data_IF_938112846853
#
_entry.id   IF_938112846853
#
_cell.length_a   1.000
_cell.length_b   1.000
_cell.length_c   1.000
_cell.angle_alpha   90.00
_cell.angle_beta   90.00
_cell.angle_gamma   90.00
#
_symmetry.space_group_name_H-M   'P 1'
#
loop_
_entity.id
_entity.type
_entity.pdbx_description
1 polymer ?
2 branched ?
3 non-polymer ?
4 non-polymer ?
5 non-polymer ?
6 non-polymer ?
7 water ?
#
# COMPACT_ATOMS: atom_id res chain seq x y z
N UNK A 1 26.98 -35.08 -16.23
CA UNK A 1 26.80 -33.76 -15.64
C UNK A 1 25.99 -33.82 -14.34
N UNK A 2 25.93 -32.66 -13.68
CA UNK A 2 25.01 -32.43 -12.58
C UNK A 2 23.93 -31.55 -13.15
N UNK A 3 22.83 -31.33 -12.40
CA UNK A 3 21.94 -30.19 -12.62
C UNK A 3 21.70 -29.39 -11.33
N UNK A 4 22.28 -28.21 -11.17
CA UNK A 4 22.19 -27.42 -9.96
C UNK A 4 20.72 -27.14 -9.63
N UNK A 5 20.35 -27.28 -8.35
CA UNK A 5 18.98 -27.03 -7.91
C UNK A 5 18.66 -25.54 -7.92
N UNK A 6 17.39 -25.22 -8.11
CA UNK A 6 16.90 -23.88 -7.81
C UNK A 6 17.15 -23.64 -6.33
N UNK A 7 17.23 -22.37 -5.92
CA UNK A 7 17.34 -22.09 -4.49
C UNK A 7 16.15 -22.69 -3.74
N UNK A 8 16.37 -23.08 -2.50
CA UNK A 8 15.30 -23.62 -1.67
C UNK A 8 15.50 -23.12 -0.25
N UNK A 9 14.40 -23.01 0.49
CA UNK A 9 14.49 -22.74 1.92
C UNK A 9 15.41 -23.79 2.55
N UNK A 10 16.43 -23.34 3.28
CA UNK A 10 17.45 -24.27 3.79
C UNK A 10 17.25 -24.74 5.22
N UNK A 11 16.21 -24.24 5.88
CA UNK A 11 15.89 -24.68 7.24
C UNK A 11 16.84 -24.17 8.29
N UNK A 12 17.70 -23.23 7.93
CA UNK A 12 18.61 -22.61 8.89
C UNK A 12 17.92 -21.40 9.52
N UNK A 13 17.96 -21.32 10.85
CA UNK A 13 17.27 -20.24 11.55
C UNK A 13 18.05 -18.93 11.51
N UNK A 14 17.38 -17.86 11.07
CA UNK A 14 18.00 -16.56 10.93
C UNK A 14 17.24 -15.49 11.69
N UNK A 15 16.00 -15.79 12.06
CA UNK A 15 15.18 -14.82 12.78
C UNK A 15 15.70 -14.70 14.21
N UNK A 16 15.96 -13.48 14.63
CA UNK A 16 16.59 -13.22 15.91
C UNK A 16 15.58 -13.08 17.03
N UNK A 17 15.85 -13.74 18.16
CA UNK A 17 15.09 -13.50 19.36
C UNK A 17 15.58 -12.20 19.98
N UNK A 18 14.89 -11.11 19.69
CA UNK A 18 15.31 -9.78 20.12
C UNK A 18 14.93 -9.55 21.58
N UNK A 19 15.91 -9.19 22.39
CA UNK A 19 15.66 -9.00 23.82
C UNK A 19 16.43 -7.82 24.40
N UNK A 20 16.26 -7.61 25.70
CA UNK A 20 16.89 -6.48 26.38
C UNK A 20 18.39 -6.43 26.17
N UNK A 21 19.02 -7.60 26.16
CA UNK A 21 20.48 -7.66 26.11
C UNK A 21 21.07 -7.47 24.72
N UNK A 22 20.30 -7.71 23.67
CA UNK A 22 20.85 -7.67 22.32
C UNK A 22 20.25 -6.63 21.36
N UNK A 23 19.13 -6.03 21.74
CA UNK A 23 18.40 -5.19 20.79
C UNK A 23 19.22 -4.01 20.26
N UNK A 24 20.06 -3.44 21.11
CA UNK A 24 20.93 -2.36 20.66
C UNK A 24 21.93 -2.84 19.61
N UNK A 25 22.51 -4.02 19.84
CA UNK A 25 23.43 -4.62 18.88
C UNK A 25 22.75 -4.96 17.57
N UNK A 26 21.51 -5.44 17.65
CA UNK A 26 20.78 -5.84 16.46
C UNK A 26 20.52 -4.64 15.55
N UNK A 27 20.10 -3.53 16.14
CA UNK A 27 19.87 -2.31 15.37
C UNK A 27 21.14 -1.79 14.69
N UNK A 28 22.28 -1.99 15.34
CA UNK A 28 23.56 -1.55 14.78
C UNK A 28 23.93 -2.36 13.55
N UNK A 29 23.55 -3.63 13.54
CA UNK A 29 23.99 -4.57 12.52
C UNK A 29 23.26 -4.40 11.17
N UNK A 30 21.99 -4.04 11.22
CA UNK A 30 21.18 -4.01 10.00
C UNK A 30 20.76 -2.59 9.61
N UNK A 31 20.71 -2.33 8.31
CA UNK A 31 20.22 -1.04 7.81
C UNK A 31 18.69 -1.02 7.86
N UNK A 32 18.08 -2.16 7.57
CA UNK A 32 16.64 -2.30 7.67
C UNK A 32 16.34 -3.50 8.57
N UNK A 33 15.48 -3.28 9.55
CA UNK A 33 15.14 -4.31 10.52
C UNK A 33 13.63 -4.48 10.59
N UNK A 34 13.17 -5.72 10.41
CA UNK A 34 11.76 -6.02 10.54
C UNK A 34 11.52 -6.84 11.80
N UNK A 35 10.70 -6.31 12.70
CA UNK A 35 10.42 -6.97 13.96
C UNK A 35 8.94 -7.36 14.06
N UNK A 36 8.68 -8.62 14.37
CA UNK A 36 7.34 -9.08 14.67
C UNK A 36 7.10 -8.97 16.18
N UNK A 37 6.18 -8.08 16.55
CA UNK A 37 5.73 -7.96 17.92
C UNK A 37 4.62 -8.98 18.15
N UNK A 38 4.87 -9.96 19.03
CA UNK A 38 3.94 -11.09 19.18
C UNK A 38 3.68 -11.45 20.64
N UNK A 39 2.63 -12.24 20.86
CA UNK A 39 2.22 -12.65 22.20
C UNK A 39 2.92 -13.93 22.61
N UNK A 40 3.09 -14.15 23.92
CA UNK A 40 3.67 -15.40 24.41
C UNK A 40 2.82 -16.60 23.98
N UNK A 41 3.42 -17.79 23.93
CA UNK A 41 2.73 -19.00 23.48
C UNK A 41 1.50 -19.35 24.31
N UNK A 42 0.38 -19.60 23.63
CA UNK A 42 -0.84 -20.05 24.30
C UNK A 42 -0.81 -21.57 24.43
N UNK A 43 -1.71 -22.11 25.26
CA UNK A 43 -1.74 -23.55 25.51
C UNK A 43 -2.39 -24.33 24.37
N UNK A 44 -3.15 -23.64 23.52
CA UNK A 44 -3.89 -24.33 22.47
C UNK A 44 -3.06 -24.55 21.22
N UNK A 45 -3.26 -25.72 20.61
CA UNK A 45 -2.48 -26.14 19.44
C UNK A 45 -2.65 -25.19 18.25
N UNK A 46 -3.88 -24.74 18.03
CA UNK A 46 -4.18 -23.88 16.88
C UNK A 46 -3.35 -22.60 16.89
N UNK A 47 -3.36 -21.88 18.01
CA UNK A 47 -2.61 -20.64 18.08
C UNK A 47 -1.11 -20.89 17.91
N UNK A 48 -0.65 -22.03 18.41
CA UNK A 48 0.76 -22.40 18.28
C UNK A 48 1.13 -22.63 16.81
N UNK A 49 0.26 -23.30 16.08
CA UNK A 49 0.47 -23.54 14.66
C UNK A 49 0.46 -22.23 13.88
N UNK A 50 -0.45 -21.32 14.23
CA UNK A 50 -0.51 -20.01 13.61
C UNK A 50 0.82 -19.27 13.75
N UNK A 51 1.39 -19.29 14.95
CA UNK A 51 2.66 -18.60 15.17
C UNK A 51 3.79 -19.31 14.44
N UNK A 52 3.74 -20.64 14.42
CA UNK A 52 4.74 -21.45 13.74
C UNK A 52 4.81 -21.04 12.27
N UNK A 53 3.64 -20.86 11.66
CA UNK A 53 3.56 -20.44 10.26
C UNK A 53 4.15 -19.05 10.06
N UNK A 54 3.74 -18.09 10.89
CA UNK A 54 4.24 -16.72 10.77
C UNK A 54 5.75 -16.68 10.89
N UNK A 55 6.30 -17.39 11.87
CA UNK A 55 7.75 -17.37 12.08
C UNK A 55 8.49 -17.96 10.88
N UNK A 56 7.94 -19.02 10.29
CA UNK A 56 8.57 -19.62 9.11
C UNK A 56 8.50 -18.70 7.89
N UNK A 57 7.41 -17.95 7.77
CA UNK A 57 7.33 -16.98 6.69
C UNK A 57 8.46 -15.95 6.85
N UNK A 58 8.70 -15.51 8.07
CA UNK A 58 9.80 -14.60 8.35
C UNK A 58 11.15 -15.25 8.04
N UNK A 59 11.29 -16.54 8.35
CA UNK A 59 12.53 -17.25 8.06
C UNK A 59 12.80 -17.25 6.55
N UNK A 60 11.77 -17.47 5.76
CA UNK A 60 11.95 -17.49 4.31
C UNK A 60 12.39 -16.13 3.80
N UNK A 61 11.72 -15.07 4.26
CA UNK A 61 12.10 -13.71 3.88
C UNK A 61 13.52 -13.42 4.34
N UNK A 62 13.87 -13.91 5.52
CA UNK A 62 15.20 -13.68 6.06
C UNK A 62 16.28 -14.33 5.20
N UNK A 63 16.00 -15.52 4.68
CA UNK A 63 16.96 -16.20 3.81
C UNK A 63 17.14 -15.42 2.51
N UNK A 64 16.03 -15.01 1.93
CA UNK A 64 16.06 -14.27 0.66
C UNK A 64 16.84 -12.96 0.78
N UNK A 65 16.64 -12.25 1.88
CA UNK A 65 17.21 -10.91 2.03
C UNK A 65 18.48 -10.85 2.87
N UNK A 66 19.08 -12.01 3.17
CA UNK A 66 20.26 -12.05 4.01
C UNK A 66 21.40 -11.23 3.44
N UNK A 67 21.66 -11.36 2.14
CA UNK A 67 22.76 -10.67 1.50
C UNK A 67 22.55 -9.16 1.40
N UNK A 68 21.30 -8.72 1.44
CA UNK A 68 20.99 -7.29 1.31
C UNK A 68 20.94 -6.54 2.63
N UNK A 69 21.30 -7.22 3.72
CA UNK A 69 21.42 -6.57 5.01
C UNK A 69 20.09 -6.19 5.64
N UNK A 70 19.07 -7.01 5.40
CA UNK A 70 17.80 -6.85 6.09
C UNK A 70 17.71 -7.89 7.19
N UNK A 71 17.45 -7.45 8.41
CA UNK A 71 17.38 -8.34 9.55
C UNK A 71 15.95 -8.60 9.99
N UNK A 72 15.72 -9.75 10.61
CA UNK A 72 14.38 -10.12 11.08
C UNK A 72 14.44 -10.56 12.52
N UNK A 73 13.48 -10.11 13.32
CA UNK A 73 13.49 -10.42 14.74
C UNK A 73 12.13 -10.56 15.36
N UNK A 74 12.08 -11.17 16.54
CA UNK A 74 10.85 -11.39 17.26
C UNK A 74 10.90 -10.66 18.59
N UNK A 75 9.85 -9.94 18.91
CA UNK A 75 9.75 -9.28 20.21
C UNK A 75 8.52 -9.80 20.94
N UNK A 76 8.76 -10.56 22.01
CA UNK A 76 7.72 -11.18 22.83
C UNK A 76 7.09 -10.13 23.76
N UNK A 77 5.78 -9.99 23.70
CA UNK A 77 5.09 -8.92 24.42
C UNK A 77 5.24 -9.06 25.94
N UNK A 78 5.57 -10.26 26.40
CA UNK A 78 5.77 -10.48 27.83
C UNK A 78 7.25 -10.52 28.18
N UNK A 79 7.96 -11.48 27.59
CA UNK A 79 9.39 -11.65 27.84
C UNK A 79 10.20 -10.39 27.49
N UNK A 80 9.76 -9.67 26.46
CA UNK A 80 10.50 -8.50 25.98
C UNK A 80 9.69 -7.21 26.09
N UNK A 81 8.83 -7.13 27.11
CA UNK A 81 7.97 -5.97 27.30
C UNK A 81 8.73 -4.64 27.32
N UNK A 82 9.90 -4.62 27.96
CA UNK A 82 10.68 -3.38 28.06
C UNK A 82 11.22 -2.93 26.70
N UNK A 83 11.63 -3.89 25.89
CA UNK A 83 12.09 -3.59 24.54
C UNK A 83 10.95 -2.98 23.73
N UNK A 84 9.79 -3.62 23.79
CA UNK A 84 8.61 -3.15 23.07
C UNK A 84 8.33 -1.71 23.46
N UNK A 85 8.38 -1.44 24.77
CA UNK A 85 8.12 -0.10 25.29
C UNK A 85 9.08 0.92 24.68
N UNK A 86 10.36 0.58 24.63
CA UNK A 86 11.38 1.50 24.11
C UNK A 86 11.25 1.76 22.62
N UNK A 87 10.77 0.77 21.87
CA UNK A 87 10.68 0.87 20.42
C UNK A 87 9.32 1.34 19.94
N UNK A 88 8.34 1.35 20.85
CA UNK A 88 7.00 1.78 20.50
C UNK A 88 6.16 0.70 19.85
N UNK A 89 6.41 -0.55 20.22
CA UNK A 89 5.65 -1.68 19.68
C UNK A 89 4.36 -1.87 20.46
N UNK A 90 3.23 -1.62 19.81
CA UNK A 90 1.93 -1.57 20.49
C UNK A 90 0.91 -2.56 19.92
N UNK A 91 0.88 -2.67 18.60
CA UNK A 91 -0.15 -3.46 17.92
C UNK A 91 0.16 -4.95 17.97
N UNK A 92 -0.73 -5.71 18.55
CA UNK A 92 -0.54 -7.12 18.77
C UNK A 92 -0.27 -7.89 17.48
N UNK A 93 0.66 -8.82 17.54
CA UNK A 93 0.96 -9.68 16.39
C UNK A 93 1.10 -8.86 15.11
N UNK A 94 2.00 -7.89 15.13
CA UNK A 94 2.19 -6.98 14.01
C UNK A 94 3.66 -6.76 13.68
N UNK A 95 3.94 -6.46 12.42
CA UNK A 95 5.31 -6.20 11.98
C UNK A 95 5.65 -4.71 11.94
N UNK A 96 6.75 -4.34 12.59
CA UNK A 96 7.29 -2.99 12.54
C UNK A 96 8.60 -3.00 11.77
N UNK A 97 8.79 -2.02 10.90
CA UNK A 97 9.99 -1.94 10.09
C UNK A 97 10.78 -0.68 10.40
N UNK A 98 12.06 -0.85 10.71
CA UNK A 98 12.92 0.26 11.08
C UNK A 98 13.98 0.52 10.02
N UNK A 99 14.12 1.78 9.64
CA UNK A 99 15.14 2.24 8.74
C UNK A 99 15.61 3.62 9.24
N UNK A 100 16.88 3.71 9.56
CA UNK A 100 17.42 4.97 10.08
C UNK A 100 16.57 5.47 11.22
N UNK A 101 15.93 6.63 11.04
CA UNK A 101 15.04 7.21 12.06
C UNK A 101 13.55 7.14 11.76
N UNK A 102 13.18 6.25 10.86
CA UNK A 102 11.81 6.01 10.53
C UNK A 102 11.37 4.68 11.07
N UNK A 103 10.16 4.67 11.55
CA UNK A 103 9.51 3.43 11.92
C UNK A 103 8.26 3.28 11.07
N UNK A 104 8.06 2.09 10.52
CA UNK A 104 6.87 1.80 9.73
C UNK A 104 6.04 0.72 10.40
N UNK A 105 4.74 0.97 10.55
CA UNK A 105 3.84 -0.05 11.07
C UNK A 105 3.20 -0.80 9.92
N UNK A 106 3.86 -1.85 9.46
CA UNK A 106 3.41 -2.65 8.33
C UNK A 106 1.96 -3.09 8.52
N UNK A 107 1.12 -2.83 7.55
CA UNK A 107 -0.30 -3.15 7.64
C UNK A 107 -0.69 -3.89 6.31
N UNK A 108 0.18 -4.81 5.89
CA UNK A 108 -0.05 -5.57 4.69
C UNK A 108 -0.09 -7.08 4.90
N UNK A 109 -0.23 -7.80 3.79
CA UNK A 109 -0.28 -9.24 3.74
C UNK A 109 0.94 -9.87 4.41
N UNK A 110 0.73 -10.84 5.29
CA UNK A 110 1.80 -11.57 5.97
C UNK A 110 2.24 -12.75 5.08
N UNK A 111 2.93 -12.44 4.01
CA UNK A 111 3.43 -13.47 3.11
C UNK A 111 4.86 -13.12 2.72
N UNK A 112 5.65 -14.13 2.43
CA UNK A 112 7.06 -13.90 2.08
C UNK A 112 7.19 -13.02 0.83
N UNK A 113 6.43 -13.30 -0.23
CA UNK A 113 6.56 -12.48 -1.44
C UNK A 113 6.26 -11.02 -1.16
N UNK A 114 5.16 -10.77 -0.46
CA UNK A 114 4.75 -9.38 -0.23
C UNK A 114 5.74 -8.67 0.70
N UNK A 115 6.18 -9.36 1.73
CA UNK A 115 7.12 -8.78 2.69
C UNK A 115 8.47 -8.51 2.04
N UNK A 116 8.94 -9.44 1.23
CA UNK A 116 10.21 -9.23 0.54
C UNK A 116 10.13 -8.04 -0.41
N UNK A 117 9.06 -7.98 -1.20
CA UNK A 117 8.90 -6.86 -2.13
C UNK A 117 8.88 -5.54 -1.36
N UNK A 118 8.13 -5.51 -0.26
CA UNK A 118 8.03 -4.32 0.57
C UNK A 118 9.38 -3.88 1.11
N UNK A 119 10.15 -4.82 1.67
CA UNK A 119 11.44 -4.47 2.26
C UNK A 119 12.45 -4.04 1.21
N UNK A 120 12.36 -4.62 0.02
CA UNK A 120 13.20 -4.16 -1.09
C UNK A 120 12.86 -2.70 -1.41
N UNK A 121 11.57 -2.37 -1.36
CA UNK A 121 11.13 -0.98 -1.55
C UNK A 121 11.64 -0.07 -0.44
N UNK A 122 11.64 -0.58 0.79
CA UNK A 122 12.12 0.22 1.93
C UNK A 122 13.60 0.56 1.77
N UNK A 123 14.37 -0.38 1.23
CA UNK A 123 15.82 -0.18 1.06
C UNK A 123 16.16 0.95 0.09
N UNK A 124 15.28 1.21 -0.87
CA UNK A 124 15.51 2.25 -1.87
C UNK A 124 15.53 3.65 -1.26
N UNK A 125 16.20 4.58 -1.92
CA UNK A 125 16.19 5.98 -1.49
C UNK A 125 14.78 6.54 -1.58
N UNK A 126 14.42 7.44 -0.67
CA UNK A 126 13.05 7.95 -0.54
C UNK A 126 12.57 8.82 -1.71
N UNK A 127 13.49 9.53 -2.36
CA UNK A 127 13.10 10.34 -3.52
C UNK A 127 13.70 9.81 -4.81
N UNK A 128 12.85 9.68 -5.82
CA UNK A 128 13.31 9.25 -7.13
C UNK A 128 13.54 10.47 -8.03
N UNK A 129 14.77 10.59 -8.55
CA UNK A 129 15.11 11.71 -9.41
C UNK A 129 14.79 11.41 -10.86
N UNK A 130 14.22 12.40 -11.54
CA UNK A 130 13.91 12.28 -12.95
C UNK A 130 14.87 13.12 -13.79
N UNK A 131 15.63 12.46 -14.65
CA UNK A 131 16.61 13.13 -15.49
C UNK A 131 16.41 12.79 -16.96
N UNK A 132 16.17 11.52 -17.24
CA UNK A 132 16.04 11.04 -18.61
C UNK A 132 14.62 10.86 -19.08
N UNK A 133 14.46 10.62 -20.38
CA UNK A 133 13.14 10.43 -20.97
C UNK A 133 12.46 9.17 -20.45
N UNK A 134 13.24 8.10 -20.29
CA UNK A 134 12.69 6.85 -19.78
C UNK A 134 12.08 7.06 -18.40
N UNK A 135 12.81 7.78 -17.54
CA UNK A 135 12.36 8.03 -16.18
C UNK A 135 11.12 8.92 -16.13
N UNK A 136 11.08 9.92 -16.99
CA UNK A 136 9.91 10.79 -17.05
C UNK A 136 8.69 10.02 -17.48
N UNK A 137 8.84 9.21 -18.53
CA UNK A 137 7.72 8.43 -19.03
C UNK A 137 7.23 7.45 -17.97
N UNK A 138 8.16 6.82 -17.26
CA UNK A 138 7.82 5.94 -16.16
C UNK A 138 6.97 6.67 -15.12
N UNK A 139 7.38 7.88 -14.77
CA UNK A 139 6.60 8.68 -13.83
C UNK A 139 5.19 8.91 -14.36
N UNK A 140 5.10 9.35 -15.60
CA UNK A 140 3.80 9.69 -16.18
C UNK A 140 2.86 8.49 -16.23
N UNK A 141 3.42 7.30 -16.37
CA UNK A 141 2.61 6.09 -16.50
C UNK A 141 2.06 5.52 -15.19
N UNK A 142 2.50 6.07 -14.06
CA UNK A 142 1.96 5.64 -12.77
C UNK A 142 0.55 6.16 -12.58
N UNK A 143 -0.40 5.26 -12.31
CA UNK A 143 -1.78 5.67 -12.08
C UNK A 143 -2.41 5.08 -10.82
N UNK A 144 -1.95 3.91 -10.38
CA UNK A 144 -2.66 3.19 -9.34
C UNK A 144 -2.25 3.56 -7.91
N UNK A 145 -1.50 4.64 -7.79
CA UNK A 145 -1.12 5.15 -6.48
C UNK A 145 -0.95 6.66 -6.56
N UNK A 146 -1.11 7.31 -5.41
CA UNK A 146 -0.78 8.72 -5.27
C UNK A 146 0.69 8.90 -5.59
N UNK A 147 1.05 10.02 -6.22
CA UNK A 147 2.46 10.33 -6.47
C UNK A 147 2.65 11.85 -6.39
N UNK A 148 3.84 12.27 -5.98
CA UNK A 148 4.15 13.69 -5.89
C UNK A 148 5.40 13.97 -6.70
N UNK A 149 5.46 15.12 -7.35
CA UNK A 149 6.66 15.50 -8.08
C UNK A 149 6.97 16.98 -7.84
N UNK A 150 8.23 17.30 -7.57
CA UNK A 150 8.61 18.67 -7.35
C UNK A 150 9.79 19.05 -8.21
N UNK A 151 9.91 20.34 -8.52
CA UNK A 151 11.02 20.87 -9.29
C UNK A 151 11.85 21.76 -8.36
N UNK A 152 13.14 21.48 -8.25
CA UNK A 152 14.01 22.25 -7.36
C UNK A 152 15.31 22.58 -8.08
N UNK A 153 16.06 23.53 -7.54
CA UNK A 153 17.28 24.00 -8.21
C UNK A 153 18.31 22.89 -8.32
N UNK A 154 18.53 22.20 -7.21
CA UNK A 154 19.49 21.10 -7.10
C UNK A 154 19.35 20.45 -5.72
N UNK A 155 20.17 19.45 -5.43
CA UNK A 155 20.03 18.67 -4.21
C UNK A 155 20.30 19.50 -2.95
N UNK A 156 20.92 20.65 -3.13
CA UNK A 156 21.30 21.48 -1.99
C UNK A 156 20.28 22.57 -1.69
N UNK A 157 19.20 22.59 -2.46
CA UNK A 157 18.12 23.51 -2.22
C UNK A 157 17.45 23.18 -0.88
N UNK A 158 17.26 24.21 -0.06
CA UNK A 158 16.56 24.04 1.20
C UNK A 158 15.19 23.41 0.95
N UNK A 159 14.62 23.71 -0.20
CA UNK A 159 13.26 23.25 -0.49
C UNK A 159 13.23 21.81 -0.97
N UNK A 160 14.31 21.38 -1.62
CA UNK A 160 14.46 19.97 -1.94
C UNK A 160 14.64 19.16 -0.67
N UNK A 161 15.46 19.66 0.25
CA UNK A 161 15.67 18.97 1.51
C UNK A 161 14.36 18.78 2.28
N UNK A 162 13.51 19.80 2.26
CA UNK A 162 12.21 19.70 2.93
C UNK A 162 11.34 18.63 2.28
N UNK A 163 11.39 18.59 0.95
CA UNK A 163 10.66 17.60 0.16
C UNK A 163 11.14 16.19 0.50
N UNK A 164 12.44 16.04 0.65
CA UNK A 164 13.02 14.73 0.96
C UNK A 164 12.64 14.26 2.36
N UNK A 165 12.62 15.18 3.31
CA UNK A 165 12.16 14.88 4.66
C UNK A 165 10.70 14.41 4.66
N UNK A 166 9.87 15.09 3.89
CA UNK A 166 8.47 14.69 3.78
C UNK A 166 8.37 13.31 3.13
N UNK A 167 9.20 13.08 2.11
CA UNK A 167 9.20 11.80 1.41
C UNK A 167 9.46 10.64 2.37
N UNK A 168 10.38 10.86 3.29
CA UNK A 168 10.75 9.83 4.25
C UNK A 168 9.59 9.47 5.18
N UNK A 169 8.71 10.42 5.43
CA UNK A 169 7.55 10.18 6.31
C UNK A 169 6.56 9.17 5.72
N UNK A 170 6.52 9.07 4.38
CA UNK A 170 5.54 8.22 3.71
C UNK A 170 6.18 7.05 2.96
N UNK A 171 7.49 6.91 3.12
CA UNK A 171 8.27 5.89 2.41
C UNK A 171 7.95 4.53 3.00
N UNK A 172 7.76 3.51 2.14
CA UNK A 172 7.80 3.54 0.68
C UNK A 172 6.42 3.54 0.03
N UNK A 173 5.37 3.86 0.79
CA UNK A 173 4.00 3.74 0.29
C UNK A 173 3.62 4.76 -0.79
N UNK A 174 4.11 5.98 -0.65
CA UNK A 174 3.77 7.04 -1.60
C UNK A 174 5.04 7.54 -2.26
N UNK A 175 5.16 7.32 -3.57
CA UNK A 175 6.39 7.69 -4.28
C UNK A 175 6.53 9.20 -4.42
N UNK A 176 7.69 9.72 -4.04
CA UNK A 176 8.02 11.13 -4.23
C UNK A 176 9.08 11.22 -5.32
N UNK A 177 8.86 12.10 -6.28
CA UNK A 177 9.77 12.30 -7.39
C UNK A 177 10.26 13.74 -7.42
N UNK A 178 11.50 13.95 -7.87
CA UNK A 178 11.99 15.30 -8.03
C UNK A 178 12.74 15.44 -9.35
N UNK A 179 12.76 16.65 -9.89
CA UNK A 179 13.63 16.97 -11.01
C UNK A 179 14.38 18.26 -10.73
N UNK A 180 15.60 18.36 -11.25
CA UNK A 180 16.39 19.58 -11.17
C UNK A 180 16.55 20.15 -12.57
N UNK A 181 15.90 19.51 -13.54
CA UNK A 181 16.06 19.85 -14.94
C UNK A 181 14.92 20.74 -15.44
N UNK A 182 15.25 21.94 -15.88
CA UNK A 182 14.24 22.90 -16.30
C UNK A 182 13.40 22.42 -17.48
N UNK A 183 13.98 21.59 -18.33
CA UNK A 183 13.27 21.07 -19.49
C UNK A 183 12.24 20.01 -19.07
N UNK A 184 12.59 19.23 -18.05
CA UNK A 184 11.65 18.26 -17.51
C UNK A 184 10.52 18.99 -16.79
N UNK A 185 10.89 19.99 -16.00
CA UNK A 185 9.90 20.80 -15.29
C UNK A 185 8.91 21.44 -16.26
N UNK A 186 9.40 21.83 -17.43
CA UNK A 186 8.53 22.45 -18.43
C UNK A 186 7.48 21.46 -18.93
N UNK A 187 7.90 20.23 -19.22
CA UNK A 187 6.98 19.20 -19.67
C UNK A 187 5.93 18.91 -18.60
N UNK A 188 6.35 19.00 -17.34
CA UNK A 188 5.47 18.74 -16.21
C UNK A 188 4.68 19.98 -15.79
N UNK A 189 5.00 21.11 -16.41
CA UNK A 189 4.39 22.40 -16.07
C UNK A 189 4.62 22.82 -14.61
N UNK A 190 5.82 22.58 -14.10
CA UNK A 190 6.16 22.95 -12.73
C UNK A 190 7.03 24.19 -12.71
N UNK A 191 6.66 25.15 -11.88
CA UNK A 191 7.53 26.28 -11.58
C UNK A 191 8.52 25.85 -10.52
N UNK A 192 9.58 26.64 -10.33
CA UNK A 192 10.58 26.28 -9.32
C UNK A 192 9.97 26.21 -7.92
N UNK A 193 10.25 25.11 -7.24
CA UNK A 193 9.79 24.85 -5.88
C UNK A 193 8.32 24.43 -5.81
N UNK A 194 7.67 24.34 -6.96
CA UNK A 194 6.29 23.87 -7.04
C UNK A 194 6.26 22.35 -6.87
N UNK A 195 5.26 21.87 -6.14
CA UNK A 195 5.05 20.44 -5.96
C UNK A 195 3.64 20.07 -6.42
N UNK A 196 3.56 19.15 -7.37
CA UNK A 196 2.27 18.66 -7.88
C UNK A 196 1.90 17.32 -7.23
N UNK A 197 0.66 17.24 -6.73
CA UNK A 197 0.14 16.03 -6.11
C UNK A 197 -0.85 15.38 -7.08
N UNK A 198 -0.61 14.12 -7.42
CA UNK A 198 -1.49 13.39 -8.33
C UNK A 198 -2.26 12.33 -7.56
N UNK A 199 -3.57 12.52 -7.42
CA UNK A 199 -4.41 11.52 -6.80
C UNK A 199 -4.41 10.27 -7.66
N UNK A 200 -4.50 9.11 -7.04
CA UNK A 200 -4.56 7.86 -7.80
C UNK A 200 -5.67 7.94 -8.85
N UNK A 201 -5.35 7.50 -10.06
CA UNK A 201 -6.31 7.39 -11.17
C UNK A 201 -6.84 8.72 -11.69
N UNK A 202 -6.27 9.82 -11.21
CA UNK A 202 -6.65 11.15 -11.69
C UNK A 202 -5.62 11.68 -12.68
N UNK A 203 -6.10 12.26 -13.77
CA UNK A 203 -5.22 12.81 -14.81
C UNK A 203 -4.61 14.14 -14.38
N UNK A 204 -5.40 14.98 -13.74
CA UNK A 204 -4.97 16.33 -13.40
C UNK A 204 -4.49 16.41 -11.95
N UNK A 205 -3.29 16.97 -11.74
CA UNK A 205 -2.75 17.09 -10.38
C UNK A 205 -3.32 18.30 -9.66
N UNK A 206 -3.07 18.35 -8.35
CA UNK A 206 -3.38 19.53 -7.54
C UNK A 206 -2.05 20.04 -7.04
N UNK A 207 -1.81 21.34 -7.19
CA UNK A 207 -0.54 21.91 -6.74
C UNK A 207 -0.62 22.22 -5.26
N UNK A 208 0.41 21.86 -4.51
CA UNK A 208 0.41 22.19 -3.09
C UNK A 208 0.50 23.71 -2.96
N UNK A 209 -0.44 24.31 -2.22
CA UNK A 209 -0.49 25.78 -2.13
C UNK A 209 0.66 26.37 -1.32
N UNK A 210 0.93 27.66 -1.59
CA UNK A 210 1.84 28.45 -0.76
C UNK A 210 3.31 28.03 -0.85
N UNK A 211 3.76 27.66 -2.05
CA UNK A 211 5.17 27.33 -2.25
C UNK A 211 6.01 28.57 -1.96
N UNK A 212 7.28 28.37 -1.57
CA UNK A 212 7.93 27.08 -1.34
C UNK A 212 7.36 26.41 -0.11
N UNK A 213 7.34 25.08 -0.10
CA UNK A 213 6.70 24.34 0.97
C UNK A 213 7.66 23.79 2.00
N UNK A 214 7.32 23.99 3.26
CA UNK A 214 8.05 23.38 4.35
C UNK A 214 7.71 21.90 4.39
N UNK A 215 8.55 21.15 5.10
CA UNK A 215 8.29 19.74 5.34
C UNK A 215 6.88 19.53 5.90
N UNK A 216 6.50 20.36 6.87
CA UNK A 216 5.20 20.21 7.51
C UNK A 216 4.05 20.49 6.54
N UNK A 217 4.20 21.50 5.70
CA UNK A 217 3.17 21.83 4.72
C UNK A 217 2.93 20.65 3.80
N UNK A 218 3.99 19.97 3.39
CA UNK A 218 3.87 18.84 2.49
C UNK A 218 3.17 17.67 3.18
N UNK A 219 3.66 17.33 4.37
CA UNK A 219 3.09 16.25 5.15
C UNK A 219 1.61 16.51 5.46
N UNK A 220 1.29 17.74 5.83
CA UNK A 220 -0.10 18.11 6.09
C UNK A 220 -0.97 17.86 4.86
N UNK A 221 -0.50 18.32 3.71
CA UNK A 221 -1.26 18.19 2.47
C UNK A 221 -1.48 16.72 2.10
N UNK A 222 -0.43 15.93 2.20
CA UNK A 222 -0.53 14.51 1.85
C UNK A 222 -1.49 13.80 2.79
N UNK A 223 -1.41 14.08 4.09
CA UNK A 223 -2.32 13.46 5.05
C UNK A 223 -3.77 13.80 4.74
N UNK A 224 -4.04 15.06 4.42
CA UNK A 224 -5.40 15.48 4.09
C UNK A 224 -5.93 14.81 2.82
N UNK A 225 -5.03 14.50 1.91
CA UNK A 225 -5.42 13.90 0.63
C UNK A 225 -5.03 12.42 0.56
N UNK A 226 -4.94 11.77 1.71
CA UNK A 226 -4.46 10.40 1.80
C UNK A 226 -5.41 9.39 1.13
N UNK A 227 -6.71 9.68 1.16
CA UNK A 227 -7.70 8.76 0.61
C UNK A 227 -8.17 9.18 -0.78
N UNK A 228 -7.80 8.40 -1.79
CA UNK A 228 -8.22 8.67 -3.15
C UNK A 228 -9.65 8.21 -3.37
N UNK A 229 -10.34 8.85 -4.31
CA UNK A 229 -11.73 8.51 -4.63
C UNK A 229 -11.81 7.07 -5.13
N UNK A 230 -10.86 6.67 -5.95
CA UNK A 230 -10.70 5.29 -6.32
C UNK A 230 -9.33 4.83 -5.83
N UNK A 231 -9.30 3.77 -5.06
CA UNK A 231 -8.04 3.26 -4.53
C UNK A 231 -7.93 1.75 -4.74
N UNK A 232 -6.73 1.28 -5.08
CA UNK A 232 -6.55 -0.14 -5.31
C UNK A 232 -6.17 -0.88 -4.04
N UNK A 233 -6.81 -2.02 -3.79
CA UNK A 233 -6.40 -2.90 -2.70
C UNK A 233 -5.11 -3.59 -3.12
N UNK A 234 -4.04 -3.34 -2.38
CA UNK A 234 -2.73 -3.92 -2.69
C UNK A 234 -2.27 -4.76 -1.50
N UNK A 235 -1.65 -5.92 -1.77
CA UNK A 235 -1.16 -6.77 -0.69
C UNK A 235 -0.37 -6.01 0.36
N UNK A 236 0.50 -5.09 -0.06
CA UNK A 236 1.38 -4.39 0.87
C UNK A 236 0.64 -3.50 1.86
N UNK A 237 -0.60 -3.11 1.54
CA UNK A 237 -1.32 -2.13 2.35
C UNK A 237 -2.78 -2.51 2.58
N UNK A 238 -3.14 -3.76 2.31
CA UNK A 238 -4.54 -4.16 2.27
C UNK A 238 -5.31 -3.91 3.57
N UNK A 239 -4.66 -4.12 4.71
CA UNK A 239 -5.35 -3.98 5.99
C UNK A 239 -5.62 -2.52 6.34
N UNK A 240 -4.69 -1.64 5.99
CA UNK A 240 -4.89 -0.21 6.22
C UNK A 240 -6.04 0.29 5.36
N UNK A 241 -6.06 -0.13 4.09
CA UNK A 241 -7.10 0.30 3.18
C UNK A 241 -8.47 -0.19 3.65
N UNK A 242 -8.56 -1.47 4.00
CA UNK A 242 -9.85 -2.01 4.42
C UNK A 242 -10.34 -1.44 5.75
N UNK A 243 -9.42 -1.17 6.67
CA UNK A 243 -9.82 -0.67 7.97
C UNK A 243 -10.28 0.78 7.90
N UNK A 244 -9.99 1.45 6.79
CA UNK A 244 -10.39 2.84 6.58
C UNK A 244 -11.77 2.93 5.92
N UNK A 245 -12.78 2.38 6.59
CA UNK A 245 -14.13 2.31 6.04
C UNK A 245 -14.82 3.67 5.99
N UNK A 246 -15.85 3.76 5.17
CA UNK A 246 -16.64 4.98 5.04
C UNK A 246 -17.96 4.79 5.78
N UNK A 247 -17.98 5.16 7.06
CA UNK A 247 -19.17 5.00 7.89
C UNK A 247 -19.66 3.56 7.93
N UNK A 248 -18.74 2.60 7.98
CA UNK A 248 -19.09 1.22 8.22
C UNK A 248 -19.29 0.36 6.97
N UNK A 249 -19.07 0.95 5.81
CA UNK A 249 -19.18 0.20 4.57
C UNK A 249 -18.05 0.57 3.61
N UNK A 250 -17.85 -0.28 2.62
CA UNK A 250 -17.00 0.03 1.48
C UNK A 250 -17.79 -0.22 0.21
N UNK A 251 -17.62 0.64 -0.77
CA UNK A 251 -18.00 0.30 -2.13
C UNK A 251 -16.82 -0.46 -2.71
N UNK A 252 -17.08 -1.67 -3.18
CA UNK A 252 -16.02 -2.56 -3.66
C UNK A 252 -16.27 -2.93 -5.11
N UNK A 253 -15.26 -2.79 -5.95
CA UNK A 253 -15.36 -3.21 -7.33
C UNK A 253 -14.30 -4.25 -7.64
N UNK A 254 -14.72 -5.37 -8.23
CA UNK A 254 -13.79 -6.39 -8.68
C UNK A 254 -13.60 -6.25 -10.18
N UNK A 255 -12.35 -6.17 -10.62
CA UNK A 255 -12.07 -6.10 -12.05
C UNK A 255 -10.68 -6.64 -12.32
N UNK A 256 -10.59 -7.58 -13.24
CA UNK A 256 -9.31 -8.15 -13.65
C UNK A 256 -8.74 -7.31 -14.79
N UNK A 257 -7.70 -6.55 -14.49
CA UNK A 257 -7.14 -5.60 -15.44
C UNK A 257 -6.69 -6.28 -16.75
N UNK A 258 -6.23 -7.51 -16.64
CA UNK A 258 -5.66 -8.22 -17.78
C UNK A 258 -6.74 -8.84 -18.67
N UNK A 259 -7.99 -8.71 -18.23
CA UNK A 259 -9.15 -9.27 -18.94
C UNK A 259 -9.85 -8.15 -19.67
N UNK A 260 -10.36 -8.43 -20.88
CA UNK A 260 -11.00 -7.37 -21.69
C UNK A 260 -12.15 -6.68 -20.96
N UNK A 261 -13.05 -7.45 -20.37
CA UNK A 261 -14.18 -6.88 -19.65
C UNK A 261 -13.71 -6.17 -18.38
N UNK A 262 -12.74 -6.77 -17.69
CA UNK A 262 -12.21 -6.17 -16.48
C UNK A 262 -11.57 -4.81 -16.77
N UNK A 263 -10.80 -4.76 -17.85
CA UNK A 263 -10.16 -3.50 -18.27
C UNK A 263 -11.21 -2.44 -18.60
N UNK A 264 -12.23 -2.83 -19.36
CA UNK A 264 -13.29 -1.90 -19.72
C UNK A 264 -14.00 -1.38 -18.47
N UNK A 265 -14.22 -2.26 -17.50
CA UNK A 265 -14.92 -1.87 -16.28
C UNK A 265 -14.05 -0.93 -15.46
N UNK A 266 -12.75 -1.18 -15.42
CA UNK A 266 -11.82 -0.30 -14.73
C UNK A 266 -11.87 1.11 -15.32
N UNK A 267 -11.93 1.20 -16.65
CA UNK A 267 -12.01 2.50 -17.30
C UNK A 267 -13.28 3.24 -16.89
N UNK A 268 -14.38 2.50 -16.75
CA UNK A 268 -15.63 3.07 -16.29
C UNK A 268 -15.51 3.56 -14.84
N UNK A 269 -14.90 2.74 -13.99
CA UNK A 269 -14.67 3.13 -12.60
C UNK A 269 -13.84 4.40 -12.52
N UNK A 270 -12.83 4.50 -13.37
CA UNK A 270 -11.99 5.70 -13.39
C UNK A 270 -12.82 6.93 -13.75
N UNK A 271 -13.74 6.76 -14.69
CA UNK A 271 -14.64 7.86 -15.08
C UNK A 271 -15.54 8.28 -13.92
N UNK A 272 -16.07 7.31 -13.20
CA UNK A 272 -16.91 7.59 -12.04
C UNK A 272 -16.11 8.35 -10.99
N UNK A 273 -14.87 7.92 -10.78
CA UNK A 273 -14.03 8.56 -9.78
C UNK A 273 -13.76 10.01 -10.16
N UNK A 274 -13.41 10.22 -11.43
CA UNK A 274 -13.09 11.56 -11.92
C UNK A 274 -14.28 12.50 -11.78
N UNK A 275 -15.48 11.99 -12.04
CA UNK A 275 -16.67 12.83 -12.00
C UNK A 275 -17.12 13.14 -10.58
N UNK A 276 -16.57 12.42 -9.61
CA UNK A 276 -16.96 12.60 -8.21
C UNK A 276 -15.78 12.91 -7.30
N UNK A 277 -14.68 13.37 -7.89
CA UNK A 277 -13.42 13.42 -7.18
C UNK A 277 -13.41 14.34 -5.95
N UNK A 278 -14.28 15.35 -5.95
CA UNK A 278 -14.31 16.31 -4.85
C UNK A 278 -15.33 15.94 -3.77
N UNK A 279 -16.04 14.84 -3.99
CA UNK A 279 -16.99 14.32 -3.02
C UNK A 279 -16.27 13.50 -1.96
N UNK A 280 -16.03 14.10 -0.79
CA UNK A 280 -15.22 13.44 0.24
C UNK A 280 -15.91 12.19 0.79
N UNK A 281 -17.19 12.03 0.51
CA UNK A 281 -17.95 10.90 1.03
C UNK A 281 -17.83 9.66 0.15
N UNK A 282 -17.16 9.80 -0.99
CA UNK A 282 -17.01 8.68 -1.92
C UNK A 282 -15.61 8.11 -1.97
N UNK A 283 -15.49 6.82 -1.65
CA UNK A 283 -14.26 6.10 -1.93
C UNK A 283 -14.61 4.69 -2.38
N UNK A 284 -14.06 4.30 -3.51
CA UNK A 284 -14.31 2.98 -4.06
C UNK A 284 -13.01 2.20 -3.98
N UNK A 285 -13.09 0.95 -3.51
CA UNK A 285 -11.92 0.09 -3.49
C UNK A 285 -11.95 -0.83 -4.71
N UNK A 286 -10.92 -0.75 -5.54
CA UNK A 286 -10.79 -1.66 -6.67
C UNK A 286 -9.95 -2.85 -6.24
N UNK A 287 -10.51 -4.05 -6.38
CA UNK A 287 -9.76 -5.27 -6.13
C UNK A 287 -9.59 -6.02 -7.45
N UNK A 288 -8.35 -6.29 -7.82
CA UNK A 288 -8.11 -7.19 -8.95
C UNK A 288 -7.92 -8.59 -8.38
N UNK A 289 -8.86 -9.50 -8.68
CA UNK A 289 -8.82 -10.86 -8.14
C UNK A 289 -7.49 -11.57 -8.43
N UNK A 290 -6.84 -11.20 -9.53
CA UNK A 290 -5.55 -11.81 -9.90
C UNK A 290 -4.49 -11.56 -8.85
N UNK A 291 -4.67 -10.50 -8.05
CA UNK A 291 -3.68 -10.13 -7.03
C UNK A 291 -3.83 -10.94 -5.73
N UNK A 292 -4.98 -11.60 -5.59
CA UNK A 292 -5.29 -12.29 -4.33
C UNK A 292 -5.87 -13.68 -4.59
N UNK A 293 -5.09 -14.57 -5.22
CA UNK A 293 -5.61 -15.89 -5.61
C UNK A 293 -6.14 -16.70 -4.42
N UNK A 294 -5.56 -16.51 -3.23
CA UNK A 294 -5.96 -17.29 -2.06
C UNK A 294 -7.28 -16.83 -1.45
N UNK A 295 -7.75 -15.65 -1.86
CA UNK A 295 -9.01 -15.12 -1.34
C UNK A 295 -10.19 -15.29 -2.31
N UNK A 296 -9.92 -15.66 -3.55
CA UNK A 296 -10.99 -15.74 -4.54
C UNK A 296 -12.10 -16.72 -4.16
N UNK A 297 -11.74 -17.95 -3.74
CA UNK A 297 -12.82 -18.86 -3.32
C UNK A 297 -13.67 -18.25 -2.20
N UNK A 298 -13.01 -17.66 -1.22
CA UNK A 298 -13.70 -17.03 -0.10
C UNK A 298 -14.66 -15.93 -0.58
N UNK A 299 -14.18 -15.06 -1.47
CA UNK A 299 -15.01 -13.98 -1.96
C UNK A 299 -16.20 -14.51 -2.76
N UNK A 300 -15.95 -15.48 -3.62
CA UNK A 300 -17.02 -16.01 -4.45
C UNK A 300 -18.10 -16.65 -3.58
N UNK A 301 -17.69 -17.31 -2.50
CA UNK A 301 -18.63 -17.95 -1.59
C UNK A 301 -19.37 -16.92 -0.72
N UNK A 302 -18.60 -16.02 -0.10
CA UNK A 302 -19.14 -15.04 0.83
C UNK A 302 -20.08 -14.04 0.16
N UNK A 303 -19.71 -13.60 -1.04
CA UNK A 303 -20.46 -12.57 -1.75
C UNK A 303 -21.42 -13.17 -2.79
N UNK A 304 -21.30 -14.47 -3.03
CA UNK A 304 -22.12 -15.14 -4.03
C UNK A 304 -22.00 -14.50 -5.42
N UNK A 305 -20.77 -14.31 -5.87
CA UNK A 305 -20.53 -13.71 -7.18
C UNK A 305 -19.49 -14.50 -7.96
N UNK A 306 -19.47 -14.28 -9.28
CA UNK A 306 -18.52 -14.92 -10.17
C UNK A 306 -17.40 -13.95 -10.49
N UNK A 307 -16.22 -14.19 -9.93
CA UNK A 307 -15.11 -13.24 -10.08
C UNK A 307 -14.41 -13.31 -11.42
N UNK A 308 -14.93 -14.13 -12.33
CA UNK A 308 -14.43 -14.12 -13.70
C UNK A 308 -15.09 -12.98 -14.47
N UNK A 309 -16.05 -12.32 -13.83
CA UNK A 309 -16.72 -11.17 -14.41
C UNK A 309 -16.54 -9.96 -13.51
N UNK A 310 -16.57 -8.74 -14.08
CA UNK A 310 -16.49 -7.53 -13.27
C UNK A 310 -17.67 -7.46 -12.32
N UNK A 311 -17.46 -6.89 -11.13
CA UNK A 311 -18.51 -6.76 -10.14
C UNK A 311 -18.39 -5.43 -9.43
N UNK A 312 -19.52 -4.90 -8.96
CA UNK A 312 -19.47 -3.76 -8.06
C UNK A 312 -20.57 -3.91 -7.02
N UNK A 313 -20.24 -3.57 -5.78
CA UNK A 313 -21.19 -3.76 -4.70
C UNK A 313 -20.84 -2.93 -3.48
N UNK A 314 -21.66 -3.10 -2.45
CA UNK A 314 -21.44 -2.42 -1.18
C UNK A 314 -21.33 -3.47 -0.09
N UNK A 315 -20.29 -3.37 0.73
CA UNK A 315 -20.01 -4.36 1.75
C UNK A 315 -20.05 -3.74 3.15
N UNK A 316 -20.79 -4.40 4.04
CA UNK A 316 -20.83 -4.05 5.46
C UNK A 316 -19.60 -4.63 6.16
N UNK A 317 -18.76 -3.77 6.71
CA UNK A 317 -17.48 -4.22 7.28
C UNK A 317 -17.63 -5.00 8.58
N UNK A 318 -18.79 -4.87 9.22
CA UNK A 318 -19.02 -5.54 10.49
C UNK A 318 -19.24 -7.05 10.32
N UNK A 319 -20.00 -7.42 9.30
CA UNK A 319 -20.41 -8.81 9.12
C UNK A 319 -20.21 -9.34 7.70
N UNK A 320 -19.66 -8.51 6.83
CA UNK A 320 -19.41 -8.88 5.44
C UNK A 320 -20.70 -9.09 4.65
N UNK A 321 -21.83 -8.66 5.20
CA UNK A 321 -23.07 -8.63 4.44
C UNK A 321 -22.84 -7.70 3.25
N UNK A 322 -23.52 -7.94 2.14
CA UNK A 322 -23.23 -7.20 0.93
C UNK A 322 -24.37 -7.19 -0.06
N UNK A 323 -24.29 -6.29 -1.04
CA UNK A 323 -25.21 -6.31 -2.16
C UNK A 323 -24.44 -5.97 -3.43
N UNK A 324 -24.73 -6.69 -4.50
CA UNK A 324 -23.98 -6.54 -5.75
C UNK A 324 -24.88 -6.22 -6.94
N UNK A 325 -24.37 -5.36 -7.81
CA UNK A 325 -25.14 -4.91 -8.97
C UNK A 325 -25.29 -6.01 -10.02
N UNK A 326 -26.52 -6.22 -10.47
CA UNK A 326 -26.75 -7.19 -11.53
C UNK A 326 -26.29 -6.63 -12.87
N UNK A 327 -25.41 -7.35 -13.52
CA UNK A 327 -24.95 -7.00 -14.87
C UNK A 327 -25.06 -8.21 -15.79
N UNK A 328 -25.67 -8.00 -16.95
CA UNK A 328 -25.84 -9.05 -17.95
C UNK A 328 -24.63 -9.10 -18.87
N UNK A 329 -23.91 -10.23 -18.87
CA UNK A 329 -22.70 -10.34 -19.66
C UNK A 329 -22.97 -10.47 -21.17
N UNK A 330 -24.25 -10.58 -21.52
CA UNK A 330 -24.63 -10.58 -22.93
C UNK A 330 -24.85 -9.15 -23.42
N UNK A 331 -24.93 -8.22 -22.48
CA UNK A 331 -25.09 -6.81 -22.82
C UNK A 331 -23.80 -6.06 -22.52
N UNK A 332 -23.75 -4.79 -22.91
CA UNK A 332 -22.58 -3.97 -22.62
C UNK A 332 -22.54 -3.63 -21.14
N UNK A 333 -21.34 -3.39 -20.62
CA UNK A 333 -21.20 -2.99 -19.22
C UNK A 333 -21.94 -1.69 -18.96
N UNK A 334 -22.42 -1.50 -17.72
CA UNK A 334 -23.14 -0.29 -17.36
C UNK A 334 -22.24 0.93 -17.58
N UNK A 335 -22.84 2.05 -17.99
CA UNK A 335 -22.08 3.29 -18.16
C UNK A 335 -21.77 3.84 -16.78
N UNK A 336 -20.88 4.83 -16.72
CA UNK A 336 -20.55 5.48 -15.46
C UNK A 336 -21.82 6.06 -14.82
N UNK A 337 -22.69 6.61 -15.65
CA UNK A 337 -23.95 7.17 -15.16
C UNK A 337 -24.82 6.09 -14.53
N UNK A 338 -24.85 4.91 -15.14
CA UNK A 338 -25.63 3.79 -14.61
C UNK A 338 -25.07 3.32 -13.27
N UNK A 339 -23.75 3.24 -13.18
CA UNK A 339 -23.11 2.84 -11.93
C UNK A 339 -23.44 3.82 -10.82
N UNK A 340 -23.33 5.12 -11.12
CA UNK A 340 -23.59 6.12 -10.10
C UNK A 340 -25.03 6.05 -9.64
N UNK A 341 -25.93 5.83 -10.58
CA UNK A 341 -27.35 5.74 -10.30
C UNK A 341 -27.63 4.55 -9.37
N UNK A 342 -26.99 3.42 -9.64
CA UNK A 342 -27.17 2.24 -8.81
C UNK A 342 -26.62 2.48 -7.41
N UNK A 343 -25.43 3.07 -7.30
CA UNK A 343 -24.87 3.35 -5.99
C UNK A 343 -25.79 4.28 -5.19
N UNK A 344 -26.36 5.28 -5.86
CA UNK A 344 -27.30 6.18 -5.20
C UNK A 344 -28.51 5.42 -4.65
N UNK A 345 -29.08 4.55 -5.48
CA UNK A 345 -30.23 3.74 -5.08
C UNK A 345 -29.93 2.90 -3.84
N UNK A 346 -28.77 2.25 -3.84
CA UNK A 346 -28.41 1.36 -2.73
C UNK A 346 -28.08 2.13 -1.46
N UNK A 347 -27.37 3.24 -1.61
CA UNK A 347 -26.84 3.97 -0.46
C UNK A 347 -27.84 4.96 0.13
N UNK A 348 -28.89 5.28 -0.62
CA UNK A 348 -29.90 6.22 -0.15
C UNK A 348 -30.96 5.53 0.71
N UNK A 349 -31.64 4.54 0.13
CA UNK A 349 -32.74 3.87 0.80
C UNK A 349 -32.34 2.72 1.70
N UNK A 350 -31.08 2.30 1.61
CA UNK A 350 -30.58 1.18 2.41
C UNK A 350 -29.39 1.56 3.28
N UNK A 351 -29.38 2.79 3.77
CA UNK A 351 -28.31 3.26 4.64
C UNK A 351 -28.85 4.21 5.71
N UNK A 352 -28.74 3.80 6.98
CA UNK A 352 -29.23 4.60 8.08
C UNK A 352 -28.09 5.17 8.93
N UNK A 353 -26.97 5.45 8.28
CA UNK A 353 -25.80 6.02 8.96
C UNK A 353 -25.97 7.51 9.20
X LIG B 1 -23.84 -3.82 9.40
X LIG B 1 -24.92 -2.79 9.63
X LIG B 1 -25.33 -2.71 11.10
X LIG B 1 -25.43 -4.06 11.73
X LIG B 1 -24.34 -5.06 11.33
X LIG B 1 -24.80 -6.47 11.67
X LIG B 1 -24.92 -0.92 8.20
X LIG B 1 -24.32 0.40 7.92
X LIG B 1 -24.45 -1.51 9.25
X LIG B 1 -26.59 -2.14 11.04
X LIG B 1 -25.39 -3.90 13.13
X LIG B 1 -24.13 -5.05 9.96
X LIG B 1 -23.70 -7.25 12.03
X LIG B 1 -25.75 -1.38 7.47
X LIG B 2 -26.56 -4.44 13.74
X LIG B 2 -26.38 -4.58 15.25
X LIG B 2 -27.70 -5.06 15.81
X LIG B 2 -28.65 -3.90 15.60
X LIG B 2 -28.81 -3.99 14.10
X LIG B 2 -29.94 -3.16 13.53
X LIG B 2 -24.10 -5.10 15.62
X LIG B 2 -23.89 -3.61 15.52
X LIG B 2 -25.34 -5.50 15.49
X LIG B 2 -27.66 -5.47 17.14
X LIG B 2 -29.87 -4.11 16.29
X LIG B 2 -27.59 -3.53 13.54
X LIG B 2 -31.19 -3.79 13.67
X LIG B 2 -23.18 -5.86 15.79
X LIG B 3 -30.62 -3.14 16.81
X LIG B 3 -31.26 -3.93 17.94
X LIG B 3 -32.22 -3.02 18.69
X LIG B 3 -31.49 -1.77 19.15
X LIG B 3 -30.75 -1.12 17.98
X LIG B 3 -29.95 0.09 18.43
X LIG B 3 -30.26 -4.38 18.83
X LIG B 3 -32.80 -3.71 19.78
X LIG B 3 -32.42 -0.85 19.67
X LIG B 3 -29.89 -2.08 17.36
X LIG B 3 -30.70 1.00 18.56
X LIG B 4 -33.80 -3.48 19.61
X LIG B 4 -34.83 -3.74 20.67
X LIG B 4 -34.36 -4.96 21.37
X LIG B 4 -34.45 -6.13 20.37
X LIG B 4 -33.62 -5.77 19.13
X LIG B 4 -33.72 -6.81 18.00
X LIG B 4 -36.02 -4.01 19.96
X LIG B 4 -35.10 -5.11 22.56
X LIG B 4 -34.04 -7.32 21.00
X LIG B 4 -33.99 -4.50 18.66
X LIG B 4 -32.64 -6.74 17.07
X LIG C 1 -21.10 9.71 -5.39
X LIG C 1 -22.29 8.75 -5.37
X LIG C 1 -23.53 9.51 -5.41
X LIG C 1 -22.24 7.87 -6.62
X LIG C 1 -22.26 7.87 -4.13
X LIG C 1 -22.66 8.61 -2.84
X LIG C 1 -22.75 10.00 -3.06
X LIG C 1 -21.65 8.33 -1.75
X LIG D 1 -12.48 -8.32 5.39
X LIG D 1 -13.46 -9.22 4.65
X LIG D 1 -12.82 -10.49 4.38
X LIG D 1 -14.68 -9.49 5.52
X LIG D 1 -13.90 -8.59 3.32
X LIG D 1 -12.72 -8.40 2.38
X LIG D 1 -12.07 -9.63 2.13
X LIG D 1 -13.19 -7.80 1.05
X LIG E 1 -4.04 -15.06 4.57
X LIG E 1 -4.76 -16.08 3.69
X LIG E 1 -5.64 -15.37 2.81
X LIG E 1 -3.74 -16.85 2.85
X LIG E 1 -5.56 -17.05 4.56
X LIG E 1 -6.43 -18.00 3.74
X LIG E 1 -7.37 -17.29 2.97
X LIG E 1 -7.18 -18.97 4.66
X LIG F 1 -24.27 -3.74 3.31
X LIG F 1 -25.72 -3.36 3.02
X LIG F 1 -25.87 -3.15 1.60
X LIG F 1 -26.65 -4.48 3.44
X LIG F 1 -26.09 -2.07 3.75
X LIG F 1 -25.53 -0.85 3.02
X LIG F 1 -26.41 -0.46 1.99
X LIG F 1 -25.33 0.31 3.99
X LIG G 1 4.92 27.70 2.33
X LIG H 1 12.37 -11.70 21.57
X LIG I 1 -10.69 12.70 -5.27
X LIG J 1 1.49 23.35 -13.61
X LIG K 1 -1.71 -11.59 -2.66
X LIG L 1 5.99 -2.98 -1.92
X LIG M 1 -5.35 -8.68 -13.80
X LIG N 1 5.93 2.02 -2.87
X LIG O 1 -20.64 -1.41 9.70
#
# INVERSE_FOLDING_TARGET
>A
EEGLDFPEYDGVDRVINVNAKNYKNVFKKYEVLALLYHEPPEDDKASQRQFEMEELILELAAQVLEDKGVGFGLVDSEKDAAVAKKLGLTEEDSIYVFKEDEVIEYDGEFSADTLVEFLLDVLEDPVELIEGERELQAFENIEDEIKLIGYFKNKDSEHYKAFKEAAEEFHPYIPFFATFDSKVAKKLTLKLNEIDFYEAFMEEPVTIPDKPNSEEEIVNFVEEHRRSTLRKLKPESMYETWEDDMDGIHIVAFAEEADPDGYEFLEILKSVAQDNTDNPDLSIIWIDPDDFPLLVPYWEKTFDIDLSAPQIGVVNVTDADSVWMEMDDEEDLPSAEELEDWLEDVLEGEINT
>B hetero
1 NAG C1 C2 C3 C4 C5 C6 C7 C8 N2 O3 O4 O5 O6 O7
2 NAG C1 C2 C3 C4 C5 C6 C7 C8 N2 O3 O4 O5 O6 O7
3 BMA C1 C2 C3 C4 C5 C6 O2 O3 O4 O5 O6
4 MAN C1 C2 C3 C4 C5 C6 O2 O3 O4 O5 O6
>C hetero
1 MRD C1 C2 O2 CM C3 C4 O4 C5
>D hetero
1 MPD C1 C2 O2 CM C3 C4 O4 C5
>E hetero
1 MRD C1 C2 O2 CM C3 C4 O4 C5
>F hetero
1 MPD C1 C2 O2 CM C3 C4 O4 C5
>G hetero
1 CA CA
>H hetero
1 CA CA
>I hetero
1 CA CA
>J hetero
1 CA CA
>K hetero
1 CA CA
>L hetero
1 CA CA
>M hetero
1 NA NA
>N hetero
1 NA NA
>O hetero
1 NA NA
#
